data_IF_355288690634
#
_entry.id   IF_355288690634
#
_cell.length_a   1.000
_cell.length_b   1.000
_cell.length_c   1.000
_cell.angle_alpha   90.00
_cell.angle_beta   90.00
_cell.angle_gamma   90.00
#
_symmetry.space_group_name_H-M   'P 1'
#
loop_
_entity.id
_entity.type
_entity.pdbx_description
1 polymer ?
#
# COMPACT_ATOMS: atom_id res chain seq x y z
N UNK A 1 11.94 22.62 7.82
CA UNK A 1 12.72 21.50 6.28
C UNK A 1 11.54 21.24 5.44
N UNK A 2 11.82 21.84 4.06
CA UNK A 2 11.08 21.65 2.91
C UNK A 2 11.43 19.70 2.88
N UNK A 3 10.34 18.89 2.37
CA UNK A 3 10.27 17.75 2.24
C UNK A 3 10.64 17.73 1.25
N UNK A 4 11.73 16.70 0.55
CA UNK A 4 12.29 16.55 -0.51
C UNK A 4 11.14 15.99 -1.37
N UNK A 5 10.84 16.51 -2.62
CA UNK A 5 10.14 16.39 -3.57
C UNK A 5 10.84 15.32 -4.68
N UNK A 6 10.00 13.93 -4.73
CA UNK A 6 9.87 12.85 -5.92
C UNK A 6 9.93 13.89 -6.96
N UNK A 7 10.57 13.26 -8.08
CA UNK A 7 10.38 14.13 -9.54
C UNK A 7 9.44 13.20 -9.90
N UNK A 8 8.92 14.11 -10.85
CA UNK A 8 7.77 13.43 -11.40
C UNK A 8 8.36 12.33 -12.45
N UNK A 9 7.96 10.73 -12.48
CA UNK A 9 8.60 9.57 -12.74
C UNK A 9 7.58 9.45 -14.09
N UNK A 10 8.33 9.01 -15.30
CA UNK A 10 7.63 8.33 -16.49
C UNK A 10 7.89 6.65 -15.92
N UNK A 11 6.55 6.09 -15.96
CA UNK A 11 6.03 4.85 -14.98
C UNK A 11 7.30 4.03 -15.97
N UNK A 12 7.64 4.05 -17.43
CA UNK A 12 8.41 3.58 -18.30
C UNK A 12 9.92 3.15 -18.10
N UNK A 13 10.58 4.28 -17.71
CA UNK A 13 11.98 4.56 -17.41
C UNK A 13 11.90 4.33 -15.79
N UNK A 14 11.23 4.44 -14.80
CA UNK A 14 11.22 3.60 -13.70
C UNK A 14 11.12 1.90 -13.31
N UNK A 15 10.81 1.84 -13.93
CA UNK A 15 10.76 -0.16 -14.70
C UNK A 15 11.56 -0.50 -14.74
N UNK A 16 12.41 -0.51 -16.03
CA UNK A 16 13.47 -0.47 -16.30
C UNK A 16 15.14 -0.82 -15.25
N UNK A 17 14.56 0.87 -14.90
CA UNK A 17 15.62 1.28 -13.74
C UNK A 17 15.53 0.16 -12.49
N UNK A 18 14.54 0.17 -11.77
CA UNK A 18 14.36 -0.85 -10.67
C UNK A 18 14.74 -2.24 -11.08
N UNK A 19 13.91 -2.81 -12.46
CA UNK A 19 14.91 -4.27 -12.43
C UNK A 19 16.54 -4.20 -12.96
N UNK A 20 16.83 -3.24 -13.29
CA UNK A 20 18.34 -3.44 -13.55
C UNK A 20 18.93 -3.49 -12.44
N UNK A 21 18.59 -2.22 -11.27
CA UNK A 21 19.14 -2.34 -10.02
C UNK A 21 19.10 -3.53 -9.16
N UNK A 22 17.76 -4.21 -9.44
CA UNK A 22 17.70 -6.10 -8.76
C UNK A 22 19.12 -6.59 -9.61
N UNK A 23 18.74 -6.84 -10.63
CA UNK A 23 19.69 -7.63 -11.49
C UNK A 23 21.06 -7.42 -10.78
N UNK A 24 21.39 -5.71 -10.75
CA UNK A 24 22.97 -5.48 -10.26
C UNK A 24 23.10 -6.18 -8.62
N UNK A 25 22.15 -6.14 -7.84
CA UNK A 25 22.16 -6.57 -6.42
C UNK A 25 22.19 -8.06 -6.62
N UNK A 26 21.41 -8.76 -7.32
CA UNK A 26 21.32 -10.17 -7.72
C UNK A 26 22.92 -10.65 -8.16
N UNK A 27 23.34 -10.11 -8.50
CA UNK A 27 24.90 -10.29 -9.47
C UNK A 27 26.43 -10.24 -8.27
N UNK A 28 25.84 -9.32 -8.08
CA UNK A 28 26.50 -8.95 -6.84
C UNK A 28 26.54 -9.87 -5.84
N UNK A 29 25.28 -10.48 -5.41
CA UNK A 29 24.96 -11.98 -4.64
C UNK A 29 25.87 -13.34 -4.81
N UNK A 30 25.65 -13.09 -6.14
CA UNK A 30 26.67 -14.45 -6.52
C UNK A 30 27.77 -14.67 -6.60
N UNK A 31 28.34 -13.60 -6.61
CA UNK A 31 29.74 -12.83 -6.43
C UNK A 31 29.76 -13.62 -5.28
N UNK A 32 29.10 -12.92 -4.16
CA UNK A 32 29.53 -13.76 -2.90
C UNK A 32 29.37 -14.81 -2.20
N UNK A 33 28.70 -15.60 -3.19
CA UNK A 33 27.67 -16.92 -2.74
C UNK A 33 27.15 -16.56 -2.38
N UNK A 34 26.07 -15.95 -2.56
CA UNK A 34 24.77 -15.48 -2.19
C UNK A 34 23.82 -16.02 -2.96
N UNK A 35 23.14 -17.41 -2.67
CA UNK A 35 22.51 -17.74 -3.71
C UNK A 35 20.68 -17.59 -3.60
N UNK A 36 20.01 -16.21 -4.42
CA UNK A 36 18.94 -16.56 -4.40
C UNK A 36 18.05 -17.62 -5.38
N UNK A 37 17.43 -18.49 -4.55
CA UNK A 37 16.58 -19.37 -5.03
C UNK A 37 15.20 -19.13 -5.68
N UNK A 38 14.86 -19.29 -6.83
CA UNK A 38 13.64 -19.10 -7.35
C UNK A 38 12.53 -19.28 -6.63
N UNK A 39 11.81 -18.97 -5.93
CA UNK A 39 10.38 -19.00 -4.97
C UNK A 39 9.35 -20.59 -6.26
N UNK A 40 8.59 -21.32 -5.46
CA UNK A 40 8.02 -22.19 -6.16
C UNK A 40 6.92 -21.15 -7.05
N UNK A 41 7.44 -21.07 -8.06
CA UNK A 41 6.11 -20.23 -9.25
C UNK A 41 6.10 -18.91 -9.39
N UNK A 42 5.92 -17.88 -10.38
CA UNK A 42 5.22 -16.87 -10.43
C UNK A 42 4.40 -16.51 -9.76
N UNK A 43 4.26 -16.64 -8.17
CA UNK A 43 3.41 -16.07 -7.25
C UNK A 43 3.03 -14.79 -7.03
N UNK A 44 2.10 -14.21 -8.37
CA UNK A 44 1.12 -13.10 -7.48
C UNK A 44 1.07 -13.40 -6.32
N UNK A 45 1.52 -12.12 -4.81
CA UNK A 45 0.69 -12.42 -3.91
C UNK A 45 -0.35 -12.17 -3.30
N UNK A 46 -1.26 -11.76 -4.63
CA UNK A 46 -2.41 -10.82 -4.47
C UNK A 46 -3.22 -11.87 -5.16
N UNK A 47 -2.64 -12.91 -6.14
CA UNK A 47 -4.04 -13.60 -6.57
C UNK A 47 -4.15 -14.68 -5.87
N UNK A 48 -2.91 -15.32 -5.12
CA UNK A 48 -3.16 -16.23 -3.66
C UNK A 48 -4.33 -15.52 -2.55
N UNK A 49 -4.69 -14.68 -2.18
CA UNK A 49 -5.66 -14.20 -1.45
C UNK A 49 -6.73 -14.53 -2.27
N UNK A 50 -6.58 -14.65 -3.35
CA UNK A 50 -8.39 -15.53 -4.23
C UNK A 50 -8.29 -16.58 -4.36
N UNK A 51 -7.24 -17.36 -4.54
CA UNK A 51 -7.38 -18.77 -4.82
C UNK A 51 -7.21 -19.55 -3.68
N UNK A 52 -7.21 -19.04 -2.78
CA UNK A 52 -7.50 -19.88 -1.10
C UNK A 52 -8.57 -19.86 -1.56
N UNK A 53 -9.29 -21.22 -2.10
CA UNK A 53 -10.00 -22.07 -1.97
C UNK A 53 -10.63 -22.31 0.06
N UNK A 54 -11.56 -21.84 0.42
CA UNK A 54 -11.84 -22.04 1.76
C UNK A 54 -11.97 -23.83 1.87
N UNK A 55 -11.36 -24.51 2.50
CA UNK A 55 -11.28 -25.72 2.73
C UNK A 55 -13.15 -25.69 3.47
N UNK A 56 -14.27 -26.28 2.63
CA UNK A 56 -15.69 -26.45 2.95
C UNK A 56 -15.88 -25.06 3.71
N UNK A 57 -16.76 -24.51 3.17
CA UNK A 57 -18.09 -23.58 3.69
C UNK A 57 -18.62 -23.98 4.98
N UNK A 58 -17.58 -23.63 6.32
CA UNK A 58 -18.58 -23.64 7.92
C UNK A 58 -20.03 -23.40 7.13
N UNK A 59 -20.88 -24.22 8.18
CA UNK A 59 -22.29 -24.14 7.80
C UNK A 59 -22.56 -22.91 8.27
N UNK A 60 -23.23 -22.25 6.97
CA UNK A 60 -23.76 -21.11 6.92
C UNK A 60 -24.31 -20.87 8.57
N UNK A 61 -24.31 -19.66 9.31
CA UNK A 61 -24.61 -19.87 10.33
C UNK A 61 -26.79 -19.99 10.54
N UNK A 62 -27.32 -20.66 10.50
CA UNK A 62 -28.67 -20.87 10.37
C UNK A 62 -29.45 -19.77 11.29
N UNK A 63 -29.01 -18.98 11.55
CA UNK A 63 -29.47 -17.83 12.41
C UNK A 63 -30.19 -16.92 11.05
N UNK A 64 -31.21 -16.31 11.22
CA UNK A 64 -31.48 -14.80 10.72
C UNK A 64 -31.08 -14.29 11.19
N UNK A 65 -30.02 -13.07 10.59
CA UNK A 65 -29.53 -11.93 11.09
C UNK A 65 -30.33 -10.99 12.22
N UNK A 66 -30.43 -11.46 13.32
CA UNK A 66 -31.40 -11.08 14.50
C UNK A 66 -31.36 -9.17 14.31
N UNK A 67 -31.62 -8.19 14.01
CA UNK A 67 -31.25 -6.94 14.34
C UNK A 67 -31.57 -6.59 15.90
N UNK A 68 -30.18 -6.35 16.35
CA UNK A 68 -29.62 -5.90 17.67
C UNK A 68 -30.38 -4.78 17.92
N UNK A 69 -31.06 -3.95 17.14
CA UNK A 69 -31.67 -2.31 17.21
C UNK A 69 -33.36 -2.62 16.54
N UNK A 70 -33.68 -1.45 16.48
CA UNK A 70 -34.98 -1.41 15.78
C UNK A 70 -34.80 -0.57 14.46
N UNK A 71 -35.60 -0.77 13.39
CA UNK A 71 -35.01 -0.41 12.45
C UNK A 71 -35.14 1.10 12.64
N UNK A 72 -33.62 1.47 11.47
CA UNK A 72 -33.12 2.45 11.35
C UNK A 72 -34.62 3.45 10.81
N UNK A 73 -35.43 4.16 11.75
CA UNK A 73 -36.40 4.62 10.54
C UNK A 73 -35.84 5.81 9.45
N UNK A 74 -36.76 6.03 8.50
CA UNK A 74 -35.87 6.61 7.44
C UNK A 74 -35.58 8.06 7.62
N UNK A 75 -34.68 8.73 7.85
CA UNK A 75 -34.16 9.93 7.87
C UNK A 75 -34.19 10.48 6.86
N UNK A 76 -35.22 11.82 6.80
CA UNK A 76 -35.39 12.38 5.65
C UNK A 76 -34.18 13.23 5.46
N UNK A 77 -33.30 12.95 4.49
CA UNK A 77 -31.83 13.60 3.97
C UNK A 77 -32.15 15.05 4.21
N UNK A 78 -33.28 15.65 3.35
CA UNK A 78 -33.70 16.89 2.84
C UNK A 78 -33.75 17.23 1.48
N UNK A 79 -34.20 17.97 1.01
CA UNK A 79 -34.12 17.96 -0.28
C UNK A 79 -32.77 18.74 -1.12
N UNK A 80 -31.98 18.06 -1.95
CA UNK A 80 -30.47 18.70 -2.63
C UNK A 80 -30.93 19.05 -4.01
N UNK A 81 -29.91 19.95 -4.26
CA UNK A 81 -29.60 20.69 -5.39
C UNK A 81 -29.32 20.10 -5.85
N UNK A 82 -28.76 18.71 -6.04
CA UNK A 82 -27.81 18.09 -6.76
C UNK A 82 -26.35 18.13 -6.74
N UNK A 83 -25.93 19.16 -5.82
CA UNK A 83 -24.17 19.52 -5.70
C UNK A 83 -23.60 18.77 -4.80
N UNK A 84 -22.80 18.14 -5.17
CA UNK A 84 -22.00 16.90 -4.63
C UNK A 84 -20.30 18.21 -4.56
N UNK A 85 -20.17 18.48 -3.09
CA UNK A 85 -18.96 19.24 -2.51
C UNK A 85 -17.87 18.13 -2.68
N UNK A 86 -18.15 16.59 -3.30
CA UNK A 86 -17.19 15.88 -3.27
C UNK A 86 -16.38 15.76 -4.19
N UNK A 87 -15.37 16.60 -4.33
CA UNK A 87 -14.96 17.05 -5.90
C UNK A 87 -13.74 16.29 -5.88
N UNK A 88 -12.85 15.32 -5.08
CA UNK A 88 -11.59 14.73 -5.33
C UNK A 88 -11.66 12.95 -4.76
N UNK A 89 -11.07 12.42 -5.50
CA UNK A 89 -11.10 11.19 -4.58
C UNK A 89 -9.04 10.38 -4.90
N UNK A 90 -9.21 9.94 -3.70
CA UNK A 90 -7.78 9.22 -4.09
C UNK A 90 -8.08 7.54 -3.37
N UNK A 91 -7.63 7.09 -4.42
CA UNK A 91 -6.87 5.70 -4.48
C UNK A 91 -5.66 5.27 -4.59
N UNK A 92 -5.16 4.31 -4.25
CA UNK A 92 -3.74 3.59 -4.59
C UNK A 92 -3.96 2.26 -4.42
N UNK A 93 -3.23 1.78 -5.23
CA UNK A 93 -3.11 -0.02 -5.77
C UNK A 93 -1.68 -0.25 -5.65
N UNK A 94 -1.52 -1.83 -5.49
CA UNK A 94 -0.25 -2.25 -4.99
C UNK A 94 -0.58 -3.36 -6.01
N UNK A 95 0.77 -4.28 -6.42
CA UNK A 95 1.00 -5.03 -7.03
C UNK A 95 2.35 -5.83 -6.29
N UNK A 96 1.88 -7.04 -5.89
CA UNK A 96 3.64 -7.60 -5.45
C UNK A 96 3.51 -9.39 -5.55
N UNK A 97 5.16 -9.63 -5.71
CA UNK A 97 5.65 -10.50 -6.14
C UNK A 97 6.76 -11.09 -5.12
N UNK A 98 6.52 -12.78 -5.31
CA UNK A 98 8.20 -13.19 -4.87
C UNK A 98 9.10 -13.42 -5.83
N UNK A 99 10.12 -12.89 -5.74
CA UNK A 99 11.29 -13.61 -6.90
C UNK A 99 12.17 -14.82 -6.88
N UNK A 100 12.29 -14.97 -5.38
CA UNK A 100 12.90 -15.50 -4.77
C UNK A 100 12.94 -15.56 -3.29
N UNK A 101 13.95 -16.73 -2.49
CA UNK A 101 14.16 -16.45 -1.02
C UNK A 101 15.76 -16.71 -1.04
N UNK A 102 16.40 -16.09 0.00
CA UNK A 102 18.12 -16.40 0.21
C UNK A 102 17.49 -17.63 1.40
N UNK A 103 18.32 -18.83 1.79
CA UNK A 103 17.75 -20.10 2.92
C UNK A 103 16.16 -19.96 2.44
N UNK A 104 15.40 -19.74 3.81
CA UNK A 104 14.26 -19.43 3.95
C UNK A 104 13.72 -18.01 3.88
N UNK A 105 14.45 -16.93 3.64
CA UNK A 105 14.18 -16.26 3.96
C UNK A 105 13.31 -14.95 2.65
N UNK A 106 12.34 -15.32 2.70
CA UNK A 106 11.02 -14.42 1.20
C UNK A 106 12.03 -13.09 0.18
N UNK A 107 12.09 -12.80 -0.65
CA UNK A 107 12.68 -11.78 -1.45
C UNK A 107 11.35 -11.54 -2.60
N UNK A 108 10.69 -10.53 -1.87
CA UNK A 108 9.80 -10.03 -2.41
C UNK A 108 9.74 -8.51 -3.18
N UNK A 109 9.43 -8.47 -4.30
CA UNK A 109 9.06 -7.00 -5.17
C UNK A 109 7.58 -6.60 -4.92
N UNK A 110 7.52 -5.39 -5.01
CA UNK A 110 6.41 -4.59 -4.79
C UNK A 110 6.28 -3.66 -5.89
N UNK A 111 5.04 -2.85 -6.43
CA UNK A 111 5.21 -2.03 -6.83
C UNK A 111 3.71 -1.10 -6.49
N UNK A 112 3.82 -0.02 -6.17
CA UNK A 112 2.74 0.53 -5.06
C UNK A 112 2.41 1.95 -6.19
N UNK A 113 1.24 2.00 -6.26
CA UNK A 113 0.76 3.59 -6.79
C UNK A 113 -0.39 4.67 -6.74
N UNK A 114 -0.20 5.62 -6.13
CA UNK A 114 -1.18 6.22 -5.92
C UNK A 114 -1.51 7.56 -6.50
N UNK A 115 -3.24 8.06 -6.30
CA UNK A 115 -3.85 9.26 -7.06
C UNK A 115 -4.46 9.74 -6.63
N UNK A 116 -4.71 10.75 -7.02
CA UNK A 116 -5.96 12.01 -6.85
C UNK A 116 -6.44 12.25 -7.87
N UNK A 117 -7.40 11.77 -7.89
CA UNK A 117 -8.57 12.67 -9.28
C UNK A 117 -9.65 13.11 -9.05
N UNK A 118 -10.04 14.75 -9.57
CA UNK A 118 -10.58 15.50 -9.60
C UNK A 118 -12.10 15.42 -10.71
N UNK A 119 -12.94 15.41 -10.10
CA UNK A 119 -14.51 15.21 -10.59
C UNK A 119 -15.20 16.65 -10.29
N UNK A 120 -14.80 17.65 -9.99
CA UNK A 120 -15.45 19.16 -10.55
C UNK A 120 -16.45 18.89 -11.60
N UNK A 121 -17.71 19.64 -11.90
CA UNK A 121 -18.52 19.09 -12.82
C UNK A 121 -19.47 17.83 -13.16
N UNK A 122 -19.35 17.16 -12.17
CA UNK A 122 -20.18 15.93 -11.64
C UNK A 122 -20.51 14.83 -13.31
N UNK A 123 -19.56 14.55 -13.83
CA UNK A 123 -19.41 13.58 -15.87
C UNK A 123 -18.36 12.45 -14.94
N UNK A 124 -19.13 11.45 -14.70
CA UNK A 124 -18.41 10.11 -14.17
C UNK A 124 -17.79 9.48 -16.04
N UNK A 125 -18.14 10.35 -16.82
CA UNK A 125 -17.65 9.40 -18.37
C UNK A 125 -16.05 9.84 -18.03
N UNK A 126 -15.38 10.87 -17.83
CA UNK A 126 -13.83 10.94 -18.02
C UNK A 126 -13.38 11.25 -16.61
N UNK A 127 -12.49 10.81 -16.28
CA UNK A 127 -11.82 11.34 -14.69
C UNK A 127 -10.42 11.61 -15.07
N UNK A 128 -10.24 13.01 -15.68
CA UNK A 128 -8.53 13.35 -16.36
C UNK A 128 -7.97 13.21 -15.00
N UNK A 129 -6.47 12.58 -15.21
CA UNK A 129 -5.55 12.40 -14.32
C UNK A 129 -4.64 14.31 -14.29
N UNK A 130 -4.60 14.82 -12.92
CA UNK A 130 -4.05 16.01 -13.65
C UNK A 130 -2.60 15.79 -13.52
N UNK A 131 -2.18 14.89 -13.07
CA UNK A 131 -0.52 14.53 -13.33
C UNK A 131 -1.02 12.79 -13.51
N UNK A 132 0.24 11.89 -13.88
CA UNK A 132 0.62 10.75 -13.83
C UNK A 132 0.69 10.36 -12.45
N UNK A 133 0.14 8.63 -11.86
CA UNK A 133 0.27 8.75 -10.34
C UNK A 133 1.54 8.59 -9.61
N UNK A 134 1.71 8.81 -8.66
CA UNK A 134 2.72 8.41 -7.41
C UNK A 134 3.04 7.17 -7.77
N UNK A 135 4.47 6.43 -8.20
CA UNK A 135 5.00 4.92 -8.09
C UNK A 135 6.00 5.44 -7.45
N UNK A 136 6.23 3.98 -6.36
CA UNK A 136 7.05 3.53 -5.91
C UNK A 136 7.16 2.07 -5.59
N UNK A 137 8.32 1.36 -5.74
CA UNK A 137 8.89 0.17 -5.97
C UNK A 137 9.59 -0.05 -4.78
N UNK A 138 9.67 -1.03 -4.39
CA UNK A 138 10.26 -2.15 -2.77
C UNK A 138 10.44 -3.24 -3.11
N UNK A 139 12.01 -3.24 -2.87
CA UNK A 139 12.13 -4.64 -2.53
C UNK A 139 11.94 -5.12 -0.92
N UNK A 140 11.41 -5.84 -0.42
CA UNK A 140 10.87 -6.51 1.17
C UNK A 140 11.88 -7.96 1.23
N UNK A 141 12.36 -7.68 2.51
CA UNK A 141 13.00 -9.13 3.04
C UNK A 141 13.11 -9.14 4.48
N UNK A 142 13.17 -10.03 5.65
CA UNK A 142 13.60 -9.90 6.76
C UNK A 142 15.08 -9.80 7.29
N UNK A 143 15.12 -8.84 7.22
CA UNK A 143 16.65 -8.26 7.78
C UNK A 143 16.90 -8.31 9.74
N UNK A 144 16.01 -8.06 9.97
CA UNK A 144 16.00 -7.99 11.50
C UNK A 144 15.83 -9.58 12.08
N UNK A 145 15.62 -10.34 11.43
CA UNK A 145 15.50 -11.89 11.21
C UNK A 145 17.05 -12.42 11.88
N UNK A 146 18.23 -11.50 11.28
CA UNK A 146 19.45 -11.97 11.88
C UNK A 146 20.24 -12.69 11.20
N UNK A 147 19.67 -13.10 9.56
CA UNK A 147 20.45 -14.29 8.61
C UNK A 147 21.42 -12.90 7.73
N UNK A 148 22.74 -13.57 8.31
CA UNK A 148 24.06 -12.54 7.46
C UNK A 148 23.79 -12.44 5.93
N UNK A 149 23.47 -13.94 4.97
CA UNK A 149 23.23 -13.80 3.91
C UNK A 149 22.01 -12.92 2.98
N UNK A 150 20.91 -12.57 4.45
CA UNK A 150 19.91 -11.29 4.08
C UNK A 150 20.80 -10.09 3.93
N UNK A 151 21.34 -9.69 5.10
CA UNK A 151 21.86 -8.66 5.00
C UNK A 151 22.94 -8.33 4.25
N UNK A 152 24.14 -8.76 3.83
CA UNK A 152 24.59 -8.90 2.50
C UNK A 152 24.10 -8.74 1.81
N UNK A 153 22.81 -8.98 1.17
CA UNK A 153 22.22 -8.87 0.20
C UNK A 153 21.55 -7.56 0.48
N UNK A 154 20.63 -7.05 1.61
CA UNK A 154 20.24 -6.12 2.31
C UNK A 154 21.31 -4.72 1.32
N UNK A 155 22.63 -4.72 1.81
CA UNK A 155 23.61 -3.84 1.90
C UNK A 155 24.27 -4.68 0.41
N UNK A 156 23.63 -4.92 -0.98
CA UNK A 156 23.91 -4.64 -1.87
C UNK A 156 22.49 -4.16 -3.19
N UNK A 157 21.57 -4.04 -2.08
CA UNK A 157 20.55 -3.13 -2.88
C UNK A 157 20.49 -1.91 -2.09
N UNK A 158 21.13 -1.81 -0.99
CA UNK A 158 21.60 -0.21 -0.92
C UNK A 158 22.47 0.49 -1.85
N UNK A 159 23.90 -0.49 -1.82
CA UNK A 159 24.83 0.32 -3.35
C UNK A 159 24.52 -0.11 -4.56
N UNK A 160 22.99 -0.56 -4.88
CA UNK A 160 22.30 -0.17 -6.03
C UNK A 160 21.79 0.93 -6.23
N UNK A 161 21.91 1.42 -4.79
CA UNK A 161 20.96 2.78 -4.75
C UNK A 161 19.74 2.88 -4.56
N UNK A 162 19.43 1.98 -3.72
CA UNK A 162 17.62 1.89 -2.83
C UNK A 162 17.47 2.51 -1.67
N UNK A 163 16.80 3.28 -1.11
CA UNK A 163 16.98 3.72 -0.04
C UNK A 163 15.99 3.36 0.76
N UNK A 164 16.31 3.57 2.38
CA UNK A 164 15.53 2.72 3.23
C UNK A 164 14.56 3.51 3.73
N UNK A 165 13.60 3.35 4.03
CA UNK A 165 12.27 4.03 4.10
C UNK A 165 11.77 3.91 5.77
N UNK A 166 12.13 5.29 6.83
CA UNK A 166 11.73 4.71 8.21
C UNK A 166 10.36 4.71 8.09
N UNK A 167 9.85 3.78 9.57
CA UNK A 167 8.45 3.19 10.17
C UNK A 167 7.33 4.72 9.72
N UNK A 168 7.55 6.40 10.01
CA UNK A 168 6.78 7.20 9.58
C UNK A 168 6.35 7.92 8.55
N UNK A 169 8.26 7.68 7.66
CA UNK A 169 8.02 8.71 7.10
C UNK A 169 6.92 8.75 5.63
N UNK A 170 6.99 10.11 4.75
CA UNK A 170 6.46 9.50 2.99
C UNK A 170 6.89 8.56 2.21
N UNK A 171 6.79 7.78 1.42
CA UNK A 171 7.97 7.69 0.48
C UNK A 171 8.87 8.54 -0.15
N UNK A 172 9.50 9.26 -0.10
CA UNK A 172 10.55 10.34 -1.00
C UNK A 172 11.34 9.49 -1.98
N UNK A 173 11.38 8.38 -1.92
CA UNK A 173 12.64 7.66 -3.15
C UNK A 173 11.57 6.51 -3.86
N UNK A 174 12.08 6.37 -5.30
CA UNK A 174 11.39 5.45 -5.98
C UNK A 174 11.17 4.31 -5.52
N UNK A 175 12.47 3.75 -5.25
CA UNK A 175 13.15 2.77 -5.05
C UNK A 175 13.70 2.52 -3.75
N UNK A 176 12.90 1.48 -3.23
CA UNK A 176 12.94 1.54 -1.38
C UNK A 176 13.39 -0.31 -1.40
N UNK A 177 14.05 -0.18 -0.24
CA UNK A 177 14.30 -1.69 0.36
C UNK A 177 13.49 -1.54 1.72
N UNK A 178 13.04 -2.33 2.63
CA UNK A 178 11.73 -2.43 3.74
C UNK A 178 12.57 -3.33 4.06
N UNK A 179 12.10 -3.75 5.29
CA UNK A 179 12.30 -4.97 5.94
C UNK A 179 10.87 -5.54 6.37
N UNK A 180 10.98 -6.72 6.41
CA UNK A 180 9.70 -7.47 6.92
C UNK A 180 9.65 -7.81 8.70
N UNK A 181 10.69 -7.72 8.85
CA UNK A 181 10.87 -7.97 10.68
C UNK A 181 11.16 -7.30 11.45
N UNK A 182 11.31 -6.11 10.48
CA UNK A 182 11.51 -4.62 11.41
C UNK A 182 10.57 -4.40 13.06
N UNK A 183 9.51 -4.22 13.14
CA UNK A 183 8.43 -4.63 14.62
C UNK A 183 8.24 -5.78 15.50
N UNK A 184 9.16 -7.14 14.90
CA UNK A 184 9.49 -8.16 15.74
C UNK A 184 10.18 -8.55 16.49
N UNK A 185 9.63 -8.44 18.03
CA UNK A 185 10.89 -9.31 18.79
C UNK A 185 10.49 -10.81 18.48
N UNK A 186 12.23 -11.28 18.21
CA UNK A 186 12.54 -12.78 18.35
C UNK A 186 12.24 -13.39 16.82
N UNK A 187 12.09 -12.34 15.52
CA UNK A 187 11.63 -13.13 14.45
C UNK A 187 12.30 -14.55 14.08
N UNK A 188 11.44 -15.66 14.01
CA UNK A 188 11.78 -16.76 13.63
C UNK A 188 12.17 -16.53 12.20
N UNK A 189 13.26 -16.88 11.68
CA UNK A 189 14.24 -17.22 10.08
C UNK A 189 13.55 -18.61 9.20
N UNK A 190 12.71 -19.37 10.14
CA UNK A 190 12.41 -20.65 9.57
C UNK A 190 10.65 -20.52 9.12
N UNK A 191 10.52 -19.58 9.73
CA UNK A 191 8.84 -19.23 9.57
C UNK A 191 8.62 -18.16 8.35
N UNK A 192 8.73 -19.03 6.97
CA UNK A 192 8.85 -18.57 5.49
C UNK A 192 7.03 -18.03 5.73
N UNK A 193 6.59 -18.86 5.93
CA UNK A 193 5.15 -18.24 5.68
C UNK A 193 4.84 -17.34 6.76
N UNK A 194 4.63 -16.70 7.76
CA UNK A 194 4.66 -15.99 8.54
C UNK A 194 5.56 -14.66 8.13
N UNK A 195 6.98 -14.62 7.69
CA UNK A 195 7.52 -13.49 6.90
C UNK A 195 7.04 -13.64 5.64
N UNK A 196 6.61 -14.05 4.42
CA UNK A 196 5.46 -13.63 3.44
C UNK A 196 4.53 -12.57 3.85
N UNK A 197 3.36 -13.32 5.06
CA UNK A 197 2.37 -12.77 5.62
C UNK A 197 2.74 -10.91 6.02
N UNK A 198 4.19 -11.10 6.51
CA UNK A 198 4.49 -9.86 6.65
C UNK A 198 4.93 -9.04 6.11
N UNK A 199 5.53 -9.22 4.89
CA UNK A 199 5.84 -8.53 3.61
C UNK A 199 5.03 -8.30 3.09
N UNK A 200 3.51 -8.69 2.87
CA UNK A 200 2.20 -8.23 2.21
C UNK A 200 1.58 -7.10 3.58
N UNK A 201 2.35 -7.28 4.96
CA UNK A 201 1.45 -6.41 5.77
C UNK A 201 2.40 -5.20 4.76
N UNK A 202 3.47 -4.97 5.06
CA UNK A 202 4.41 -3.71 4.30
C UNK A 202 4.48 -3.44 3.27
N UNK A 203 3.80 -3.90 2.63
CA UNK A 203 3.29 -3.91 1.39
C UNK A 203 2.14 -2.98 1.29
N UNK A 204 1.31 -3.62 1.71
CA UNK A 204 -0.30 -2.61 2.40
C UNK A 204 0.46 -1.53 3.07
N UNK A 205 1.14 -1.13 4.40
CA UNK A 205 1.58 -0.32 4.47
C UNK A 205 2.18 1.06 3.92
N UNK A 206 3.29 0.51 2.95
CA UNK A 206 3.58 1.20 2.18
C UNK A 206 2.58 1.96 1.07
N UNK A 207 1.75 1.29 0.76
CA UNK A 207 0.46 2.30 0.20
C UNK A 207 -0.08 3.03 0.80
N UNK A 208 -0.73 2.55 2.40
CA UNK A 208 -1.39 3.53 3.02
C UNK A 208 -0.28 4.68 3.11
N UNK A 209 0.98 4.99 3.57
CA UNK A 209 2.04 5.88 3.70
C UNK A 209 1.90 6.72 2.48
N UNK A 210 1.98 6.06 1.22
CA UNK A 210 2.00 7.14 0.16
C UNK A 210 0.57 7.64 -0.04
N UNK A 211 -0.76 6.74 -0.06
CA UNK A 211 -1.53 7.87 0.33
C UNK A 211 -2.03 8.44 1.32
N UNK A 212 -1.64 8.39 2.36
CA UNK A 212 -1.68 9.62 3.29
C UNK A 212 -0.43 11.22 2.80
N UNK A 213 0.58 10.63 2.32
CA UNK A 213 1.61 11.62 2.01
C UNK A 213 0.61 12.59 0.60
N UNK A 214 -0.06 11.67 -0.09
CA UNK A 214 -1.07 12.78 -1.28
C UNK A 214 -2.34 13.88 -0.72
N UNK A 215 -2.59 12.86 0.35
CA UNK A 215 -4.23 13.65 1.19
C UNK A 215 -3.01 14.96 1.77
N UNK A 216 -2.04 14.64 2.65
CA UNK A 216 -1.22 15.71 3.15
C UNK A 216 -1.00 16.99 2.15
N UNK A 217 -0.44 16.52 0.94
CA UNK A 217 -0.10 17.57 0.43
C UNK A 217 -1.40 18.21 -0.98
N UNK A 218 -2.49 17.45 -0.94
CA UNK A 218 -4.20 17.95 -1.18
C UNK A 218 -4.32 19.00 -0.28
N UNK A 219 -4.46 18.78 1.08
CA UNK A 219 -4.52 19.85 2.05
C UNK A 219 -3.96 20.81 1.98
N UNK A 220 -2.54 21.18 1.50
CA UNK A 220 -2.17 22.56 1.56
C UNK A 220 -1.75 23.00 0.03
N UNK A 221 -2.47 22.18 -1.00
CA UNK A 221 -2.87 23.21 -2.44
C UNK A 221 -3.48 24.63 -2.57
N UNK A 222 -2.50 25.35 -3.01
CA UNK A 222 -3.21 26.49 -3.22
C UNK A 222 -4.37 26.66 -3.53
N UNK A 223 -4.90 25.79 -4.76
CA UNK A 223 -6.25 25.80 -5.49
C UNK A 223 -7.75 24.69 -4.13
N UNK A 224 -6.55 23.78 -3.45
CA UNK A 224 -7.85 23.50 -2.91
C UNK A 224 -8.11 24.09 -1.22
N UNK A 225 -7.19 25.23 -1.41
CA UNK A 225 -7.55 26.07 0.23
C UNK A 225 -8.43 27.33 -0.59
N UNK A 226 -8.38 27.43 -1.79
CA UNK A 226 -9.09 28.82 -2.05
C UNK A 226 -10.68 28.16 -2.68
N UNK A 227 -11.13 26.70 -2.73
CA UNK A 227 -12.38 26.24 -2.51
C UNK A 227 -12.42 25.50 -1.33
N UNK A 228 -12.58 26.58 -0.27
CA UNK A 228 -13.13 25.94 1.19
C UNK A 228 -14.49 24.66 1.10
N UNK A 229 -15.45 24.54 0.23
CA UNK A 229 -15.63 23.93 0.31
C UNK A 229 -15.75 22.29 -1.31
N UNK A 230 -14.80 22.38 -1.39
CA UNK A 230 -13.84 21.02 -1.64
C UNK A 230 -13.49 19.73 -0.46
N UNK A 231 -14.47 18.65 -1.06
CA UNK A 231 -13.90 17.57 -0.35
C UNK A 231 -13.18 16.48 -1.05
N UNK A 232 -12.29 15.37 -0.13
CA UNK A 232 -12.00 14.20 -0.77
C UNK A 232 -12.72 12.92 -0.46
N UNK A 233 -12.87 11.74 -1.29
CA UNK A 233 -13.30 10.64 -0.82
C UNK A 233 -12.05 10.15 -0.97
N UNK A 234 -11.57 8.95 0.41
CA UNK A 234 -10.41 8.42 0.26
C UNK A 234 -10.47 6.78 0.53
N UNK A 235 -10.14 6.00 -0.30
CA UNK A 235 -10.60 4.67 -0.47
C UNK A 235 -9.93 4.02 1.02
N UNK A 236 -11.22 3.51 1.55
CA UNK A 236 -10.80 2.50 2.76
C UNK A 236 -10.36 3.33 4.22
N UNK A 237 -9.96 3.19 5.21
CA UNK A 237 -10.27 3.89 6.55
C UNK A 237 -9.05 5.37 6.78
N UNK A 238 -9.58 6.30 6.82
CA UNK A 238 -8.63 7.37 7.62
C UNK A 238 -8.16 7.24 8.79
N UNK A 239 -6.87 6.85 8.80
CA UNK A 239 -5.78 6.87 10.04
C UNK A 239 -5.38 8.39 10.23
N UNK A 240 -5.10 8.60 11.45
CA UNK A 240 -4.48 9.91 11.94
C UNK A 240 -5.29 10.97 11.99
N UNK A 241 -6.03 11.12 12.17
CA UNK A 241 -7.49 12.27 11.87
C UNK A 241 -7.22 13.62 12.36
N UNK A 242 -5.75 13.29 13.68
CA UNK A 242 -5.92 14.62 14.55
C UNK A 242 -5.53 15.42 14.11
N UNK A 243 -4.37 15.43 13.19
CA UNK A 243 -3.42 16.55 12.58
C UNK A 243 -4.42 17.71 11.10
N UNK A 244 -4.96 17.36 10.91
CA UNK A 244 -5.60 17.54 9.35
C UNK A 244 -6.27 17.01 8.72
N UNK A 245 -7.83 16.26 8.31
CA UNK A 245 -8.77 15.79 7.67
C UNK A 245 -10.04 16.36 8.20
N UNK A 246 -9.93 17.62 7.79
CA UNK A 246 -11.71 18.04 8.05
C UNK A 246 -12.74 18.28 7.05
N UNK A 247 -11.88 17.82 5.86
CA UNK A 247 -12.50 17.66 4.20
C UNK A 247 -12.67 16.16 3.70
N UNK A 248 -12.35 15.62 4.47
CA UNK A 248 -11.70 13.63 3.79
C UNK A 248 -13.09 12.98 4.49
N UNK A 249 -13.71 11.72 3.51
CA UNK A 249 -14.33 10.98 4.07
C UNK A 249 -13.62 9.71 3.57
N UNK A 250 -13.66 8.80 4.31
CA UNK A 250 -13.12 7.45 4.36
C UNK A 250 -14.11 6.70 3.54
N UNK A 251 -13.84 5.91 2.62
CA UNK A 251 -14.70 4.98 2.43
C UNK A 251 -14.47 3.56 2.00
N UNK A 252 -15.37 2.86 3.24
CA UNK A 252 -14.87 1.43 3.32
C UNK A 252 -15.71 0.45 2.80
N UNK A 253 -14.88 -0.13 2.01
CA UNK A 253 -16.05 -0.57 0.87
C UNK A 253 -15.72 -2.37 1.16
N UNK A 254 -15.70 -3.05 2.26
CA UNK A 254 -15.40 -3.95 2.46
C UNK A 254 -15.86 -4.61 4.07
N UNK A 255 -16.90 -5.33 4.19
CA UNK A 255 -18.24 -5.93 5.00
C UNK A 255 -17.33 -7.01 5.91
N UNK A 256 -16.18 -7.15 5.53
CA UNK A 256 -15.37 -8.95 5.89
C UNK A 256 -14.83 -8.11 7.22
N UNK A 257 -14.36 -6.99 7.95
CA UNK A 257 -14.07 -6.75 8.71
C UNK A 257 -15.14 -6.23 10.23
N UNK A 258 -15.03 -6.76 11.21
CA UNK A 258 -15.82 -6.85 12.28
C UNK A 258 -16.81 -5.42 12.81
N UNK A 259 -15.68 -4.11 12.01
CA UNK A 259 -16.15 -2.98 12.82
C UNK A 259 -17.11 -2.38 12.94
N UNK A 260 -18.07 -3.26 12.53
CA UNK A 260 -19.90 -2.40 12.67
C UNK A 260 -20.23 -3.68 13.52
N UNK A 261 -19.66 -4.31 13.86
CA UNK A 261 -20.50 -4.96 15.85
C UNK A 261 -20.05 -3.72 16.91
N UNK A 262 -20.92 -2.70 16.95
CA UNK A 262 -21.11 -2.07 18.22
C UNK A 262 -20.72 -2.85 19.13
N UNK A 263 -20.09 -2.38 20.20
CA UNK A 263 -19.64 -2.88 21.90
C UNK A 263 -21.08 -3.31 22.64
#
# INVERSE_FOLDING_TARGET
MSPRILPRMQAGRSVNDFVAKISQALEGAGRKGIHVTAGAGSCDLEAQQFDRHLPEEEPFPTGRPQHLESPVGSRNLGGHDGTSRLCYFLDGVQSSREIGRIGMSPVIVSTVAATIVNRCGRRFSRMPLESPPLVVQAVILPRSAGDASVEAFWELLLAAGFSKLDPDEVPSSPHLVLDSAEYIAEADPSDYVGMRERARGRVRSLRERLEGGLLRRWEGDDRVLEDSEAWIAVDGQLKDIRESNRRAIGLIKSVARPEFVGK
#
